data_IF_495872907810
#
_entry.id   IF_495872907810
#
_cell.length_a   1.000
_cell.length_b   1.000
_cell.length_c   1.000
_cell.angle_alpha   90.00
_cell.angle_beta   90.00
_cell.angle_gamma   90.00
#
_symmetry.space_group_name_H-M   'P 1'
#
loop_
_entity.id
_entity.type
_entity.pdbx_description
1 polymer ?
#
# COMPACT_ATOMS: atom_id res chain seq x y z
N UNK A 1 9.25 -3.55 10.08
CA UNK A 1 9.43 -5.43 9.44
C UNK A 1 8.35 -5.10 8.28
N UNK A 2 7.11 -5.27 8.33
CA UNK A 2 6.12 -5.91 7.14
C UNK A 2 6.58 -4.46 6.33
N UNK A 3 5.80 -3.55 6.68
CA UNK A 3 5.98 -2.09 6.08
C UNK A 3 7.60 -1.80 5.47
N UNK A 4 8.29 -2.10 5.82
CA UNK A 4 10.21 -1.57 5.32
C UNK A 4 9.97 -2.82 4.68
N UNK A 5 9.87 -4.31 4.61
CA UNK A 5 10.04 -4.94 3.30
C UNK A 5 9.25 -4.38 1.86
N UNK A 6 8.20 -4.00 2.14
CA UNK A 6 7.35 -3.07 1.56
C UNK A 6 7.90 -2.25 0.90
N UNK A 7 9.14 -1.53 1.34
CA UNK A 7 9.47 -0.57 0.66
C UNK A 7 9.50 1.25 1.73
N UNK A 8 8.64 0.90 2.47
CA UNK A 8 8.39 1.76 3.37
C UNK A 8 9.71 2.12 4.45
N UNK A 9 10.37 3.15 4.44
CA UNK A 9 11.23 3.98 5.51
C UNK A 9 10.45 3.90 6.68
N UNK A 10 10.47 3.29 7.35
CA UNK A 10 9.84 3.69 9.26
C UNK A 10 10.67 3.32 10.51
N UNK A 11 10.84 4.21 11.53
CA UNK A 11 11.40 4.07 12.40
C UNK A 11 10.37 3.13 13.47
N UNK A 12 11.64 2.08 13.78
CA UNK A 12 10.71 1.26 14.69
C UNK A 12 9.90 1.74 16.11
N UNK A 13 9.07 1.24 16.34
CA UNK A 13 8.07 1.75 17.53
C UNK A 13 8.12 3.16 17.76
N UNK A 14 8.27 3.89 16.71
CA UNK A 14 7.43 5.48 16.16
C UNK A 14 6.37 5.46 17.03
N UNK A 15 6.44 6.50 18.14
CA UNK A 15 5.50 7.08 18.88
C UNK A 15 5.23 8.83 18.00
N UNK A 16 3.89 8.89 17.66
CA UNK A 16 3.66 10.20 16.75
C UNK A 16 4.08 11.46 17.95
N UNK A 17 4.75 11.55 18.82
CA UNK A 17 4.94 12.23 20.01
C UNK A 17 6.78 13.06 19.15
N UNK A 18 6.95 14.09 19.31
CA UNK A 18 8.07 14.84 18.38
C UNK A 18 8.05 16.35 18.98
N UNK A 19 9.54 16.60 18.68
CA UNK A 19 9.95 17.88 19.17
C UNK A 19 10.30 18.57 17.74
N UNK A 20 10.30 19.38 17.00
CA UNK A 20 10.23 20.08 15.76
C UNK A 20 11.29 21.39 15.80
N UNK A 21 12.01 21.47 15.25
CA UNK A 21 12.47 23.34 15.18
C UNK A 21 11.41 24.20 13.97
N UNK A 22 11.49 25.05 14.16
CA UNK A 22 10.49 26.48 13.35
C UNK A 22 10.86 25.80 11.88
N UNK A 23 12.20 25.63 11.25
CA UNK A 23 12.76 25.22 10.12
C UNK A 23 12.11 24.04 9.49
N UNK A 24 12.24 23.20 10.72
CA UNK A 24 10.99 21.45 9.57
C UNK A 24 10.14 21.66 9.59
N UNK A 25 8.89 22.31 10.80
CA UNK A 25 7.52 22.81 10.51
C UNK A 25 7.16 23.71 9.62
N UNK A 26 8.39 24.84 9.38
CA UNK A 26 7.86 25.64 7.73
C UNK A 26 7.96 24.87 6.44
N UNK A 27 9.53 23.98 6.61
CA UNK A 27 9.12 23.20 5.51
C UNK A 27 8.17 21.70 5.37
N UNK A 28 7.93 21.55 6.28
CA UNK A 28 6.90 20.42 6.23
C UNK A 28 5.32 21.43 5.93
N UNK A 29 5.12 22.57 6.16
CA UNK A 29 4.03 22.77 5.92
C UNK A 29 3.60 23.21 4.43
N UNK A 30 4.73 23.49 3.73
CA UNK A 30 4.96 23.30 1.78
C UNK A 30 4.49 21.87 1.34
N UNK A 31 4.32 20.70 2.48
CA UNK A 31 3.94 19.72 1.74
C UNK A 31 2.26 19.40 1.57
N UNK A 32 1.82 19.48 0.15
CA UNK A 32 0.45 19.32 -0.52
C UNK A 32 -0.26 18.26 -0.01
N UNK A 33 0.88 17.11 0.22
CA UNK A 33 -0.06 15.73 0.43
C UNK A 33 -1.30 15.48 1.25
N UNK A 34 -1.87 14.98 0.24
CA UNK A 34 -3.86 15.26 1.71
C UNK A 34 -3.74 13.83 2.18
N UNK A 35 -3.41 12.22 1.49
CA UNK A 35 -2.98 11.37 2.51
C UNK A 35 -1.52 11.51 2.86
N UNK A 36 -1.74 11.78 4.47
CA UNK A 36 -1.12 12.21 5.50
C UNK A 36 -0.35 10.97 5.95
N UNK A 37 0.91 10.26 6.01
CA UNK A 37 1.55 9.34 6.93
C UNK A 37 2.88 9.85 7.61
N UNK A 38 2.74 10.84 8.55
CA UNK A 38 3.50 11.71 8.86
C UNK A 38 4.74 10.70 9.26
N UNK A 39 4.62 9.80 9.95
CA UNK A 39 5.85 8.49 10.42
C UNK A 39 6.98 7.98 9.19
N UNK A 40 6.24 8.15 7.92
CA UNK A 40 7.44 7.90 6.84
C UNK A 40 8.10 9.36 6.39
N UNK A 41 6.89 10.82 6.07
CA UNK A 41 7.03 11.93 5.73
C UNK A 41 8.11 12.86 6.60
N UNK A 42 7.98 12.56 7.78
CA UNK A 42 8.95 13.34 8.65
C UNK A 42 10.52 12.78 8.28
N UNK A 43 11.09 11.71 8.34
CA UNK A 43 12.26 11.08 7.80
C UNK A 43 12.59 11.61 6.08
N UNK A 44 11.41 12.01 5.16
CA UNK A 44 12.05 12.56 4.20
C UNK A 44 12.37 13.98 4.50
N UNK A 45 11.57 14.86 4.98
CA UNK A 45 11.83 15.88 4.97
C UNK A 45 13.84 16.33 5.06
N UNK A 46 14.69 15.51 5.66
CA UNK A 46 15.79 15.26 5.19
C UNK A 46 16.85 16.29 6.19
N UNK A 47 16.39 17.07 7.55
CA UNK A 47 17.19 17.57 8.44
C UNK A 47 17.77 16.31 9.09
N UNK A 48 18.55 17.05 10.25
CA UNK A 48 19.32 16.02 10.92
C UNK A 48 17.77 15.64 12.05
N UNK A 49 18.21 14.18 12.77
CA UNK A 49 16.95 13.55 13.13
C UNK A 49 17.65 13.03 14.48
N UNK A 50 17.15 12.90 15.40
CA UNK A 50 17.47 11.59 17.04
C UNK A 50 16.45 11.04 17.30
N UNK A 51 16.75 10.13 18.05
CA UNK A 51 15.53 9.37 18.97
C UNK A 51 15.78 9.35 20.42
N UNK A 52 14.95 10.49 21.19
CA UNK A 52 15.26 9.56 22.80
C UNK A 52 14.16 8.89 23.21
N UNK A 53 14.61 7.65 23.78
CA UNK A 53 14.11 6.50 24.59
C UNK A 53 13.78 6.65 25.24
N UNK A 54 12.89 5.96 26.10
CA UNK A 54 12.21 5.63 27.35
C UNK A 54 11.61 4.53 27.34
N UNK A 55 11.30 4.16 28.33
CA UNK A 55 10.05 3.54 28.98
C UNK A 55 8.80 3.06 28.92
N UNK A 56 8.03 2.67 27.85
CA UNK A 56 6.50 2.45 27.70
C UNK A 56 6.04 2.02 29.18
N UNK A 57 5.40 2.55 30.03
CA UNK A 57 4.96 2.18 31.10
C UNK A 57 3.15 1.62 30.32
N UNK A 58 2.59 0.42 31.13
CA UNK A 58 1.20 -0.28 30.62
C UNK A 58 0.05 1.14 30.74
N UNK A 59 -0.61 1.61 30.05
CA UNK A 59 -1.42 2.09 30.09
C UNK A 59 -2.54 1.90 31.60
N UNK A 60 -2.81 2.81 32.29
CA UNK A 60 -3.40 2.68 34.20
C UNK A 60 -4.80 2.71 33.73
N UNK A 61 -4.90 3.12 32.49
CA UNK A 61 -6.78 3.72 32.02
C UNK A 61 -7.06 3.20 31.03
N UNK A 62 -8.10 2.80 30.38
CA UNK A 62 -8.28 3.08 28.94
C UNK A 62 -8.39 2.18 28.14
N UNK A 63 -9.27 2.15 26.87
CA UNK A 63 -9.32 0.89 25.98
C UNK A 63 -7.90 1.71 24.87
N UNK A 64 -7.42 0.24 24.16
CA UNK A 64 -6.49 1.40 23.37
C UNK A 64 -6.85 2.00 22.13
N UNK A 65 -6.78 2.86 21.42
CA UNK A 65 -7.40 3.84 20.53
C UNK A 65 -6.97 3.34 19.42
N UNK A 66 -6.17 2.22 19.11
CA UNK A 66 -5.43 1.63 17.89
C UNK A 66 -5.64 -0.33 18.51
N UNK A 67 -6.51 -0.17 18.05
CA UNK A 67 -7.05 -2.07 17.78
C UNK A 67 -6.21 -2.37 16.51
N UNK A 68 -5.94 -3.89 16.59
CA UNK A 68 -5.50 -4.43 15.14
C UNK A 68 -5.83 -4.23 13.79
N UNK A 69 -6.94 -3.78 13.79
CA UNK A 69 -7.49 -3.02 12.28
C UNK A 69 -7.42 -2.02 11.90
N UNK A 70 -7.14 -1.09 12.80
CA UNK A 70 -7.15 0.44 12.67
C UNK A 70 -4.75 0.27 12.42
N UNK A 71 -4.71 -0.44 13.26
CA UNK A 71 -3.12 -0.65 12.96
C UNK A 71 -2.98 -1.22 11.17
N UNK A 72 -3.30 -2.95 10.92
CA UNK A 72 -3.54 -2.64 9.68
C UNK A 72 -4.25 -1.71 8.62
N UNK A 73 -5.12 -1.02 9.00
CA UNK A 73 -5.17 0.31 8.24
C UNK A 73 -4.00 0.72 7.71
N UNK A 74 -3.43 1.26 9.04
CA UNK A 74 -2.30 2.41 8.88
C UNK A 74 -1.05 2.33 8.06
N UNK A 75 -0.77 0.76 8.36
CA UNK A 75 0.03 0.16 7.43
C UNK A 75 -0.09 -0.05 6.03
N UNK A 76 -1.33 -0.66 5.82
CA UNK A 76 -2.09 -0.38 4.12
C UNK A 76 -1.55 0.90 3.80
N UNK A 77 -2.65 1.52 4.21
CA UNK A 77 -2.15 3.43 3.87
C UNK A 77 -0.44 3.71 3.81
N UNK A 78 0.16 3.50 4.73
CA UNK A 78 1.58 3.69 4.62
C UNK A 78 2.14 3.26 2.87
N UNK A 79 2.08 1.85 2.96
CA UNK A 79 2.99 0.67 2.09
C UNK A 79 2.16 1.95 0.54
N UNK A 80 0.79 1.86 0.40
CA UNK A 80 0.33 2.70 -0.93
C UNK A 80 0.77 3.89 -1.25
N UNK A 81 0.98 4.60 0.13
CA UNK A 81 1.44 5.98 -0.20
C UNK A 81 2.95 6.34 -0.46
N UNK A 82 3.37 5.64 0.38
CA UNK A 82 5.64 5.64 0.17
C UNK A 82 6.17 4.39 -0.98
N UNK A 83 5.24 3.24 -1.35
CA UNK A 83 5.75 2.35 -1.97
C UNK A 83 4.73 1.91 -3.40
N UNK A 84 5.78 1.59 -4.82
CA UNK A 84 4.89 0.91 -5.82
C UNK A 84 5.16 -0.36 -5.89
N UNK A 85 5.26 -1.00 -4.38
CA UNK A 85 6.29 -2.42 -4.82
C UNK A 85 4.70 -3.55 -4.52
N UNK A 86 3.41 -2.82 -4.10
CA UNK A 86 2.45 -3.40 -4.12
C UNK A 86 1.60 -3.63 -5.94
N UNK A 87 1.70 -2.83 -6.38
CA UNK A 87 1.74 -2.97 -8.01
C UNK A 87 2.80 -3.55 -8.40
N UNK A 88 3.97 -3.20 -8.37
CA UNK A 88 4.87 -4.16 -8.84
C UNK A 88 5.27 -5.77 -8.76
N UNK A 89 4.22 -6.22 -7.53
CA UNK A 89 3.85 -7.80 -7.48
C UNK A 89 2.69 -8.28 -7.87
N UNK A 90 1.98 -7.22 -8.15
CA UNK A 90 0.75 -8.05 -9.25
C UNK A 90 1.56 -8.11 -10.37
N UNK A 91 2.19 -7.74 -10.94
CA UNK A 91 2.97 -7.01 -12.32
C UNK A 91 3.86 -8.58 -12.60
N UNK A 92 4.58 -8.78 -11.60
CA UNK A 92 5.16 -9.81 -11.44
C UNK A 92 3.91 -11.23 -10.86
N UNK A 93 2.81 -11.86 -10.67
CA UNK A 93 2.19 -12.57 -10.24
C UNK A 93 1.66 -12.28 -12.02
N UNK A 94 1.22 -11.68 -12.39
CA UNK A 94 0.80 -11.78 -13.76
C UNK A 94 1.69 -12.19 -15.02
N UNK A 95 2.84 -12.12 -14.80
CA UNK A 95 3.82 -12.36 -15.78
C UNK A 95 3.71 -13.94 -15.05
N UNK A 96 4.10 -14.50 -14.19
CA UNK A 96 4.20 -16.12 -14.15
C UNK A 96 2.71 -16.72 -14.68
N UNK A 97 1.78 -16.03 -14.35
CA UNK A 97 0.67 -16.65 -14.86
C UNK A 97 0.41 -16.89 -16.43
N UNK A 98 1.18 -15.53 -17.62
CA UNK A 98 1.30 -15.56 -18.35
C UNK A 98 2.16 -16.80 -18.61
N UNK A 99 3.11 -17.07 -18.09
CA UNK A 99 4.38 -18.21 -18.50
C UNK A 99 3.67 -19.49 -18.10
N UNK A 100 2.71 -19.63 -17.12
CA UNK A 100 2.08 -20.94 -16.96
C UNK A 100 0.61 -21.00 -18.10
N UNK A 101 0.28 -20.01 -18.45
CA UNK A 101 -0.29 -20.48 -19.95
C UNK A 101 -0.10 -20.18 -21.23
N UNK A 102 1.71 -20.29 -20.82
CA UNK A 102 2.14 -20.54 -22.49
C UNK A 102 2.52 -22.27 -22.54
N UNK A 103 2.79 -22.56 -21.13
CA UNK A 103 3.26 -23.82 -21.05
C UNK A 103 1.99 -24.97 -21.19
N UNK A 104 0.46 -24.23 -20.30
CA UNK A 104 -0.05 -24.77 -20.55
C UNK A 104 -0.93 -24.81 -22.44
N UNK A 105 -0.88 -24.17 -23.15
CA UNK A 105 -0.84 -23.89 -24.40
C UNK A 105 -0.37 -25.04 -25.02
N UNK A 106 1.57 -25.10 -24.76
CA UNK A 106 1.94 -25.85 -25.73
C UNK A 106 2.04 -27.41 -25.24
N UNK A 107 0.85 -27.72 -23.96
CA UNK A 107 0.52 -29.11 -23.61
C UNK A 107 -0.60 -29.52 -24.08
N UNK A 108 -1.46 -28.56 -24.12
CA UNK A 108 -3.21 -28.60 -25.16
C UNK A 108 -2.72 -28.55 -26.96
N UNK A 109 -1.85 -27.97 -27.23
CA UNK A 109 -1.19 -28.59 -28.72
C UNK A 109 -0.72 -29.47 -28.89
N UNK A 110 0.47 -30.24 -28.02
CA UNK A 110 0.66 -32.02 -27.92
C UNK A 110 -0.56 -32.51 -27.64
N UNK A 111 -1.63 -32.35 -27.06
CA UNK A 111 -2.63 -33.51 -26.29
C UNK A 111 -3.84 -33.32 -27.71
N UNK A 112 -3.43 -32.26 -28.55
CA UNK A 112 -4.38 -32.15 -29.83
C UNK A 112 -3.92 -33.16 -31.33
N UNK A 113 -2.16 -33.05 -31.17
CA UNK A 113 -1.86 -33.77 -32.25
C UNK A 113 -1.96 -35.08 -31.90
N UNK A 114 -1.99 -35.78 -30.62
CA UNK A 114 -1.82 -36.88 -30.46
C UNK A 114 -3.18 -37.79 -30.14
N UNK A 115 -4.10 -36.87 -30.67
CA UNK A 115 -5.54 -37.53 -30.91
C UNK A 115 -6.57 -37.53 -29.44
N UNK A 116 -5.92 -37.39 -28.04
CA UNK A 116 -6.79 -37.46 -27.14
C UNK A 116 -7.45 -36.08 -26.50
N UNK A 117 -8.70 -36.06 -26.67
CA UNK A 117 -9.88 -35.17 -26.77
C UNK A 117 -10.85 -35.61 -25.82
N UNK A 118 -11.63 -35.49 -24.88
CA UNK A 118 -11.64 -34.10 -23.65
C UNK A 118 -12.32 -34.70 -22.78
N UNK A 119 -11.51 -34.85 -21.05
CA UNK A 119 -12.78 -33.92 -20.89
C UNK A 119 -11.52 -32.60 -19.98
N UNK A 120 -12.03 -31.46 -20.41
CA UNK A 120 -11.22 -30.40 -19.67
C UNK A 120 -12.32 -29.34 -19.54
N UNK A 121 -13.39 -29.19 -19.50
CA UNK A 121 -14.32 -28.42 -19.40
C UNK A 121 -14.06 -28.00 -17.58
N UNK A 122 -13.55 -28.80 -16.69
CA UNK A 122 -12.90 -27.90 -15.22
C UNK A 122 -11.66 -27.71 -15.56
N UNK A 123 -10.83 -27.81 -16.16
CA UNK A 123 -9.85 -27.22 -16.32
C UNK A 123 -9.84 -25.73 -16.80
N UNK A 124 -10.81 -25.56 -18.24
CA UNK A 124 -11.24 -24.73 -18.67
C UNK A 124 -11.67 -23.44 -18.44
N UNK A 125 -12.77 -24.37 -17.07
CA UNK A 125 -13.18 -23.35 -16.59
C UNK A 125 -12.73 -22.08 -14.88
N UNK A 126 -11.80 -23.30 -14.77
CA UNK A 126 -10.75 -23.10 -13.74
C UNK A 126 -10.14 -22.03 -14.23
N UNK A 127 -9.40 -22.06 -15.36
CA UNK A 127 -8.04 -21.34 -15.96
C UNK A 127 -8.98 -20.12 -15.99
N UNK A 128 -10.60 -19.66 -16.66
CA UNK A 128 -11.21 -18.33 -17.30
C UNK A 128 -11.43 -18.09 -15.68
N UNK A 129 -11.55 -18.08 -14.66
CA UNK A 129 -11.98 -17.79 -13.25
C UNK A 129 -11.03 -17.40 -12.50
N UNK A 130 -9.92 -18.25 -12.74
CA UNK A 130 -8.48 -17.94 -12.46
C UNK A 130 -7.77 -16.92 -12.74
N UNK A 131 -7.62 -16.72 -14.44
CA UNK A 131 -7.23 -15.12 -15.14
C UNK A 131 -8.36 -13.79 -14.93
N UNK A 132 -9.47 -14.40 -15.12
CA UNK A 132 -10.71 -13.36 -14.83
C UNK A 132 -10.29 -12.97 -13.07
N UNK A 133 -10.30 -13.34 -12.26
CA UNK A 133 -9.97 -13.30 -10.61
C UNK A 133 -8.96 -12.36 -10.53
N UNK A 134 -7.85 -12.84 -11.26
CA UNK A 134 -6.30 -11.81 -11.42
C UNK A 134 -6.86 -10.55 -11.92
N UNK A 135 -7.58 -10.55 -12.59
CA UNK A 135 -7.32 -9.49 -13.71
C UNK A 135 -8.69 -8.20 -13.03
N UNK A 136 -9.63 -8.67 -12.51
CA UNK A 136 -9.79 -7.78 -11.33
C UNK A 136 -9.58 -7.04 -10.48
N UNK A 137 -8.74 -8.41 -9.76
CA UNK A 137 -7.63 -8.00 -8.40
C UNK A 137 -6.40 -7.02 -8.95
N UNK A 138 -6.15 -7.31 -10.36
CA UNK A 138 -5.28 -6.26 -11.08
C UNK A 138 -5.53 -4.57 -10.78
N UNK A 139 -7.28 -5.23 -11.90
CA UNK A 139 -7.81 -3.71 -11.98
C UNK A 139 -8.20 -2.67 -10.85
N UNK A 140 -8.45 -4.01 -9.34
CA UNK A 140 -9.29 -3.32 -8.19
C UNK A 140 -7.66 -2.33 -7.66
N UNK A 141 -6.55 -2.81 -7.90
CA UNK A 141 -5.42 -2.04 -7.21
C UNK A 141 -5.17 -1.05 -7.93
N UNK A 142 -5.19 -0.87 -9.44
CA UNK A 142 -4.96 0.19 -10.25
C UNK A 142 -6.43 1.20 -9.84
N UNK A 143 -7.03 0.70 -9.53
CA UNK A 143 -8.36 1.85 -9.30
C UNK A 143 -7.71 2.16 -8.15
N UNK A 144 -7.63 1.64 -6.87
CA UNK A 144 -6.60 2.25 -5.71
C UNK A 144 -6.03 3.11 -5.95
N UNK A 145 -4.75 3.02 -6.93
CA UNK A 145 -3.50 3.96 -6.87
C UNK A 145 -4.20 5.29 -7.79
N UNK A 146 -4.72 4.71 -8.58
CA UNK A 146 -5.59 6.21 -9.64
C UNK A 146 -6.80 6.50 -8.58
N UNK A 147 -6.89 5.81 -7.74
CA UNK A 147 -8.30 6.62 -6.52
C UNK A 147 -7.58 8.00 -5.59
N UNK A 148 -6.30 7.12 -4.90
CA UNK A 148 -5.20 8.30 -4.63
C UNK A 148 -5.00 9.24 -5.19
N UNK A 149 -4.25 8.98 -6.76
CA UNK A 149 -4.02 9.98 -7.58
C UNK A 149 -4.98 11.60 -8.17
N UNK A 150 -6.53 10.56 -7.76
CA UNK A 150 -7.50 11.73 -7.91
C UNK A 150 -7.33 12.63 -6.84
N UNK A 151 -7.58 12.01 -5.50
CA UNK A 151 -7.70 12.58 -3.87
C UNK A 151 -6.76 13.49 -3.58
N UNK A 152 -5.05 13.60 -4.63
CA UNK A 152 -4.10 14.42 -4.71
C UNK A 152 -4.25 15.57 -5.54
N UNK A 153 -4.91 15.08 -6.63
CA UNK A 153 -4.96 16.10 -7.92
C UNK A 153 -6.14 17.06 -7.64
N UNK A 154 -7.38 16.43 -7.16
CA UNK A 154 -8.54 17.58 -6.04
C UNK A 154 -8.04 18.79 -5.70
N UNK A 155 -6.77 18.69 -5.47
CA UNK A 155 -6.26 20.34 -4.55
C UNK A 155 -7.42 20.80 -3.52
N UNK A 156 -8.27 19.90 -2.97
CA UNK A 156 -9.38 20.18 -2.31
C UNK A 156 -8.90 20.91 -0.63
N UNK A 157 -9.02 21.87 -0.31
CA UNK A 157 -8.39 22.59 1.26
C UNK A 157 -8.67 21.16 2.08
N UNK A 158 -7.84 20.94 2.98
CA UNK A 158 -8.26 19.90 4.08
C UNK A 158 -9.10 20.66 5.20
N UNK A 159 -8.90 21.85 5.39
CA UNK A 159 -10.02 22.64 6.71
C UNK A 159 -10.38 23.78 5.93
N UNK A 160 -11.24 24.55 6.24
CA UNK A 160 -11.76 25.84 6.18
C UNK A 160 -11.80 26.42 7.51
N UNK A 161 -11.47 28.15 7.71
CA UNK A 161 -11.09 28.86 8.98
C UNK A 161 -12.37 29.16 8.65
N UNK A 162 -13.09 29.16 10.03
CA UNK A 162 -14.07 29.37 10.11
C UNK A 162 -14.60 30.48 10.83
N UNK A 163 -13.61 30.75 12.01
CA UNK A 163 -13.38 32.06 12.53
C UNK A 163 -12.18 31.93 13.22
N UNK A 164 -11.34 32.91 13.30
CA UNK A 164 -9.82 33.42 13.80
C UNK A 164 -10.16 33.88 15.46
N UNK A 165 -10.31 33.42 16.87
CA UNK A 165 -10.62 34.52 18.01
C UNK A 165 -9.11 34.46 18.50
N UNK A 166 -9.29 35.93 18.45
CA UNK A 166 -8.21 36.55 18.97
C UNK A 166 -8.12 36.69 20.32
#
# INVERSE_FOLDING_TARGET
>A
KVMELMGVKTVYNHADFRLMSKRAVEQFSKYQETNLFLRGMMPLIGYQTDCVYYDRKERVAGESKYPLKKMLALAFNGISSFSVKPISMILGAGMIIVALSLLAAIYALISYCTGHVVPGWTSLILSIWFLGGIQLMAIGLVGQYIGKIYIEVKHRPRYNIEKVLK
#
